data_IF_934208861743
#
_entry.id   IF_934208861743
#
_cell.length_a   1.000
_cell.length_b   1.000
_cell.length_c   1.000
_cell.angle_alpha   90.00
_cell.angle_beta   90.00
_cell.angle_gamma   90.00
#
_symmetry.space_group_name_H-M   'P 1'
#
loop_
_entity.id
_entity.type
_entity.pdbx_description
1 polymer ?
#
# COMPACT_ATOMS: atom_id res chain seq x y z
N UNK A 1 0.92 -11.99 -12.49
CA UNK A 1 1.92 -10.21 -12.49
C UNK A 1 3.37 -10.77 -12.35
N UNK A 2 3.90 -10.43 -13.07
CA UNK A 2 5.52 -10.46 -12.53
C UNK A 2 5.91 -9.61 -11.04
N UNK A 3 5.14 -8.76 -10.96
CA UNK A 3 5.37 -7.75 -9.68
C UNK A 3 3.77 -7.88 -8.89
N UNK A 4 4.03 -7.80 -7.48
CA UNK A 4 3.04 -8.13 -6.49
C UNK A 4 2.38 -6.65 -6.58
N UNK A 5 0.81 -6.54 -6.22
CA UNK A 5 0.29 -4.80 -5.98
C UNK A 5 -0.46 -4.90 -4.61
N UNK A 6 -1.08 -3.99 -3.88
CA UNK A 6 -1.83 -4.14 -2.93
C UNK A 6 -2.88 -2.87 -3.61
N UNK A 7 -4.18 -3.24 -2.96
CA UNK A 7 -5.17 -2.44 -3.65
C UNK A 7 -6.37 -2.08 -2.40
N UNK A 8 -6.34 -0.62 -1.87
CA UNK A 8 -7.27 -0.14 -1.22
C UNK A 8 -8.37 0.76 -1.61
N UNK A 9 -9.83 0.17 -1.05
CA UNK A 9 -10.46 1.02 -1.56
C UNK A 9 -11.42 1.38 -0.19
N UNK A 10 -11.61 2.79 0.05
CA UNK A 10 -11.98 3.25 1.24
C UNK A 10 -12.87 4.27 1.25
N UNK A 11 -14.48 4.02 1.91
CA UNK A 11 -15.78 5.03 1.60
C UNK A 11 -15.78 5.73 2.81
N UNK A 12 -14.87 5.70 3.56
CA UNK A 12 -15.46 6.55 5.31
C UNK A 12 -14.72 8.20 4.51
N UNK A 13 -14.69 9.05 5.29
CA UNK A 13 -15.28 10.10 5.47
C UNK A 13 -13.29 10.92 5.90
N UNK A 14 -12.89 10.31 6.01
CA UNK A 14 -11.38 10.58 6.87
C UNK A 14 -9.86 9.86 5.48
N UNK A 15 -8.95 10.40 5.60
CA UNK A 15 -7.77 9.39 5.43
C UNK A 15 -7.79 8.18 6.52
N UNK A 16 -7.39 6.97 6.13
CA UNK A 16 -7.05 5.67 6.93
C UNK A 16 -6.06 4.89 6.31
N UNK A 17 -5.39 3.98 7.23
CA UNK A 17 -4.21 3.55 6.72
C UNK A 17 -5.07 1.69 6.61
N UNK A 18 -4.50 0.78 6.05
CA UNK A 18 -4.18 -0.53 6.69
C UNK A 18 -3.63 -1.17 6.74
N UNK A 19 -2.92 -1.90 7.52
CA UNK A 19 -2.01 -3.14 7.90
C UNK A 19 -2.04 -4.58 6.47
N UNK A 20 -1.42 -4.62 5.52
CA UNK A 20 -1.60 -5.48 4.96
C UNK A 20 -0.07 -6.70 4.95
N UNK A 21 -0.59 -7.41 4.86
CA UNK A 21 0.23 -8.63 4.28
C UNK A 21 0.26 -9.14 2.93
N UNK A 22 2.02 -8.78 2.43
CA UNK A 22 2.06 -8.93 0.90
C UNK A 22 3.00 -9.91 0.80
N UNK A 23 3.48 -10.51 1.67
CA UNK A 23 4.36 -11.56 1.62
C UNK A 23 5.75 -11.51 2.14
N UNK A 24 6.66 -12.25 3.25
CA UNK A 24 8.07 -12.14 3.16
C UNK A 24 8.70 -12.22 2.05
N UNK A 25 8.87 -12.48 0.59
CA UNK A 25 9.44 -12.25 -0.44
C UNK A 25 9.45 -10.73 -0.85
N UNK A 26 8.48 -9.75 -0.11
CA UNK A 26 8.70 -8.45 -0.31
C UNK A 26 9.56 -7.64 1.02
N UNK A 27 9.69 -8.40 2.18
CA UNK A 27 10.64 -7.55 2.78
C UNK A 27 11.34 -7.07 2.53
N UNK A 28 11.46 -5.33 3.17
CA UNK A 28 12.36 -4.60 2.99
C UNK A 28 12.59 -3.98 1.66
N UNK A 29 11.17 -3.80 0.67
CA UNK A 29 11.00 -3.28 -0.61
C UNK A 29 10.33 -2.36 -0.30
N UNK A 30 9.96 -1.49 -1.07
CA UNK A 30 9.27 -0.06 -1.00
C UNK A 30 8.24 -0.23 -1.95
N UNK A 31 7.07 -0.03 -1.65
CA UNK A 31 5.35 0.27 -2.27
C UNK A 31 5.51 1.86 -2.58
N UNK A 32 4.93 2.08 -3.53
CA UNK A 32 4.12 3.49 -4.50
C UNK A 32 3.03 3.36 -4.68
N UNK A 33 2.07 4.36 -4.30
CA UNK A 33 1.28 4.74 -4.72
C UNK A 33 1.04 5.47 -6.44
N UNK A 34 0.60 4.68 -7.12
CA UNK A 34 0.24 4.68 -9.07
C UNK A 34 -0.55 5.84 -9.16
N UNK A 35 -1.58 6.10 -8.18
CA UNK A 35 -2.67 6.91 -8.28
C UNK A 35 -2.32 8.62 -8.37
N UNK A 36 -0.94 8.69 -7.66
CA UNK A 36 -0.49 9.73 -7.37
C UNK A 36 -1.34 10.85 -6.08
N UNK A 37 -1.99 9.98 -5.16
CA UNK A 37 -2.69 10.71 -4.36
C UNK A 37 -2.14 10.97 -3.17
N UNK A 38 -1.04 10.17 -3.03
CA UNK A 38 -0.05 10.34 -1.99
C UNK A 38 1.53 10.26 -2.19
N UNK A 39 2.61 11.01 -1.94
CA UNK A 39 3.66 11.02 -2.05
C UNK A 39 4.69 10.33 -0.94
N UNK A 40 3.93 9.37 0.07
CA UNK A 40 4.40 8.27 0.76
C UNK A 40 4.39 7.09 0.23
N UNK A 41 5.75 6.60 0.95
CA UNK A 41 6.39 5.27 0.44
C UNK A 41 5.89 4.39 1.43
N UNK A 42 5.52 3.16 1.08
CA UNK A 42 5.32 1.95 2.12
C UNK A 42 6.03 0.87 2.20
N UNK A 43 7.85 1.09 3.35
CA UNK A 43 8.29 -0.30 3.35
C UNK A 43 7.89 -1.16 4.06
N UNK A 44 7.74 -2.54 3.43
CA UNK A 44 7.75 -4.05 3.95
C UNK A 44 8.41 -4.22 5.51
N UNK A 45 7.68 -4.60 6.40
CA UNK A 45 8.82 -5.37 7.03
C UNK A 45 9.26 -6.56 6.98
N UNK A 46 9.86 -6.96 8.01
CA UNK A 46 10.60 -8.37 7.76
C UNK A 46 9.06 -9.53 7.81
N UNK A 47 8.50 -9.34 8.31
CA UNK A 47 7.38 -10.17 8.22
C UNK A 47 6.72 -10.07 7.33
N UNK A 48 6.72 -9.55 6.11
CA UNK A 48 6.26 -9.15 4.74
C UNK A 48 4.87 -8.04 5.17
N UNK A 49 4.37 -7.76 5.71
CA UNK A 49 3.21 -6.51 6.28
C UNK A 49 4.01 -4.95 5.65
N UNK A 50 2.68 -4.27 5.69
CA UNK A 50 2.94 -3.03 5.45
C UNK A 50 2.00 -2.20 5.57
N UNK A 51 1.99 -1.00 6.15
CA UNK A 51 1.02 0.02 6.32
C UNK A 51 0.33 0.85 5.48
N UNK A 52 -0.42 0.70 4.58
CA UNK A 52 -1.32 0.90 3.43
C UNK A 52 -1.88 2.46 3.63
N UNK A 53 -1.90 3.18 3.16
CA UNK A 53 -2.77 4.61 3.31
C UNK A 53 -3.77 4.37 2.35
N UNK A 54 -5.17 5.35 2.00
CA UNK A 54 -5.57 5.73 1.33
C UNK A 54 -6.70 6.51 1.47
N UNK A 55 -7.14 7.77 0.96
CA UNK A 55 -7.44 8.59 1.15
C UNK A 55 -9.60 8.66 1.10
N UNK A 56 -10.08 9.20 1.89
CA UNK A 56 -11.48 9.32 1.91
C UNK A 56 -12.38 9.19 0.52
N UNK A 57 -13.26 7.97 0.55
CA UNK A 57 -14.14 8.26 -0.66
C UNK A 57 -13.24 7.45 -1.98
N UNK A 58 -12.30 6.85 -1.74
CA UNK A 58 -11.54 7.25 -2.69
C UNK A 58 -10.67 5.09 -3.23
N UNK A 59 -9.75 5.51 -3.84
CA UNK A 59 -8.75 4.26 -4.02
C UNK A 59 -7.20 4.50 -3.98
N UNK A 60 -6.80 3.59 -3.94
CA UNK A 60 -5.15 3.80 -4.07
C UNK A 60 -4.67 2.08 -4.79
N UNK A 61 -3.62 2.82 -5.09
CA UNK A 61 -2.74 1.09 -5.64
C UNK A 61 -1.29 0.90 -5.80
N UNK A 62 -1.04 0.64 -5.04
CA UNK A 62 0.38 0.22 -4.63
C UNK A 62 1.55 -0.76 -5.05
N UNK A 63 2.40 -0.57 -6.31
CA UNK A 63 3.06 -1.54 -6.49
C UNK A 63 4.44 -1.22 -5.86
N UNK A 64 5.11 -2.32 -6.04
CA UNK A 64 7.18 -2.27 -5.65
C UNK A 64 7.80 -1.43 -6.46
N UNK A 65 8.44 -0.82 -6.18
CA UNK A 65 9.47 0.06 -6.79
C UNK A 65 10.93 -0.18 -6.23
#
# INVERSE_FOLDING_TARGET
HPTKSATLIHNGTEKTSLMMFVGKEQANKEFSDVLSYDDERVVIDEEGFGDFTVNAQSAAIWIAV
#
